data_IF_717443591806
#
_entry.id   IF_717443591806
#
_cell.length_a   1.000
_cell.length_b   1.000
_cell.length_c   1.000
_cell.angle_alpha   90.00
_cell.angle_beta   90.00
_cell.angle_gamma   90.00
#
_symmetry.space_group_name_H-M   'P 1'
#
loop_
_entity.id
_entity.type
_entity.pdbx_description
1 polymer ?
#
# COMPACT_ATOMS: atom_id res chain seq x y z
N UNK A 1 -30.37 -12.65 -5.80
CA UNK A 1 -29.47 -12.05 -5.05
C UNK A 1 -28.96 -11.16 -6.23
N UNK A 2 -29.01 -10.05 -6.52
CA UNK A 2 -27.97 -9.31 -7.35
C UNK A 2 -26.76 -8.99 -7.20
N UNK A 3 -25.42 -9.49 -7.77
CA UNK A 3 -24.11 -9.77 -7.68
C UNK A 3 -23.70 -8.19 -7.77
N UNK A 4 -22.67 -7.95 -7.05
CA UNK A 4 -22.47 -6.72 -6.66
C UNK A 4 -21.45 -6.31 -7.75
N UNK A 5 -21.43 -4.82 -8.00
CA UNK A 5 -20.75 -4.99 -10.02
C UNK A 5 -19.65 -3.80 -9.14
N UNK A 6 -18.61 -4.31 -9.69
CA UNK A 6 -17.04 -3.79 -9.69
C UNK A 6 -16.42 -2.69 -10.95
N UNK A 7 -16.09 -1.91 -10.65
CA UNK A 7 -15.61 -0.68 -11.55
C UNK A 7 -13.87 -0.50 -11.31
N UNK A 8 -13.23 -1.51 -11.76
CA UNK A 8 -11.59 -1.39 -12.09
C UNK A 8 -11.14 0.03 -12.33
N UNK A 9 -10.32 0.88 -11.61
CA UNK A 9 -9.85 1.88 -12.14
C UNK A 9 -8.34 2.06 -12.08
N UNK A 10 -7.54 1.38 -12.98
CA UNK A 10 -5.91 1.00 -12.95
C UNK A 10 -6.21 -0.75 -13.20
N UNK A 11 -5.50 -0.91 -13.90
CA UNK A 11 -5.23 -2.18 -14.83
C UNK A 11 -3.59 -2.99 -14.92
N UNK A 12 -3.61 -2.31 -14.00
CA UNK A 12 -1.30 -2.60 -13.73
C UNK A 12 -1.66 -3.68 -12.97
N UNK A 13 -0.35 -4.20 -12.56
CA UNK A 13 0.04 -5.45 -12.11
C UNK A 13 -1.50 -5.63 -10.73
N UNK A 14 -1.50 -4.81 -9.78
CA UNK A 14 -2.46 -5.13 -8.89
C UNK A 14 -3.79 -5.38 -10.00
N UNK A 15 -4.10 -4.75 -10.55
CA UNK A 15 -5.50 -5.19 -11.43
C UNK A 15 -5.83 -6.63 -12.01
N UNK A 16 -4.44 -6.65 -12.83
CA UNK A 16 -4.49 -8.09 -13.38
C UNK A 16 -4.53 -9.29 -11.93
N UNK A 17 -3.62 -9.29 -11.35
CA UNK A 17 -3.72 -9.91 -10.05
C UNK A 17 -5.59 -10.06 -9.34
N UNK A 18 -6.03 -9.06 -8.84
CA UNK A 18 -7.05 -8.97 -8.26
C UNK A 18 -8.11 -9.42 -9.40
N UNK A 19 -8.20 -9.45 -10.81
CA UNK A 19 -8.56 -10.10 -11.97
C UNK A 19 -8.96 -11.34 -12.06
N UNK A 20 -7.42 -12.09 -11.83
CA UNK A 20 -7.00 -13.70 -11.58
C UNK A 20 -7.51 -14.32 -10.43
N UNK A 21 -7.78 -13.11 -9.33
CA UNK A 21 -8.05 -14.04 -8.15
C UNK A 21 -9.47 -14.20 -8.04
N UNK A 22 -10.31 -12.99 -8.50
CA UNK A 22 -11.94 -12.69 -8.65
C UNK A 22 -12.64 -14.37 -9.52
N UNK A 23 -10.93 -14.32 -10.54
CA UNK A 23 -11.88 -15.76 -11.86
C UNK A 23 -11.31 -16.88 -10.98
N UNK A 24 -10.05 -17.32 -10.49
CA UNK A 24 -9.67 -18.50 -9.58
C UNK A 24 -10.79 -18.60 -8.46
N UNK A 25 -11.14 -17.62 -8.09
CA UNK A 25 -11.89 -17.82 -6.85
C UNK A 25 -13.46 -18.18 -6.93
N UNK A 26 -14.35 -17.51 -7.70
CA UNK A 26 -15.16 -17.59 -8.58
C UNK A 26 -16.30 -16.58 -7.39
N UNK A 27 -15.59 -15.47 -7.29
CA UNK A 27 -16.02 -14.25 -5.88
C UNK A 27 -16.81 -13.95 -7.02
N UNK A 28 -18.36 -13.88 -5.71
CA UNK A 28 -19.61 -13.47 -6.16
C UNK A 28 -19.76 -11.59 -6.80
N UNK A 29 -18.99 -10.95 -7.43
CA UNK A 29 -18.87 -9.95 -8.36
C UNK A 29 -18.81 -9.92 -9.96
N UNK A 30 -19.28 -9.09 -10.25
CA UNK A 30 -19.24 -8.78 -11.92
C UNK A 30 -18.55 -7.27 -11.84
N UNK A 31 -17.52 -7.85 -13.04
CA UNK A 31 -16.78 -6.33 -13.06
C UNK A 31 -17.40 -5.78 -14.18
N UNK A 32 -18.49 -4.82 -14.27
CA UNK A 32 -18.79 -3.85 -15.26
C UNK A 32 -18.05 -2.64 -15.87
N UNK A 33 -17.07 -2.44 -15.20
CA UNK A 33 -16.11 -1.20 -15.72
C UNK A 33 -14.41 -1.53 -15.48
N UNK A 34 -13.47 -1.37 -16.36
CA UNK A 34 -11.91 -1.21 -16.69
C UNK A 34 -12.03 -0.34 -17.22
N UNK A 35 -11.05 0.53 -16.58
CA UNK A 35 -10.73 1.91 -16.94
C UNK A 35 -8.81 2.24 -16.79
N UNK A 36 -8.12 2.48 -17.92
CA UNK A 36 -6.77 3.10 -17.59
C UNK A 36 -6.30 4.17 -18.58
N UNK A 37 -5.58 4.56 -17.66
CA UNK A 37 -4.99 5.69 -18.78
C UNK A 37 -4.27 5.67 -19.78
N UNK A 38 -3.45 4.55 -20.42
CA UNK A 38 -3.33 4.58 -21.43
C UNK A 38 -4.08 3.76 -22.59
N UNK A 39 -4.93 2.79 -22.37
CA UNK A 39 -5.83 2.48 -22.99
C UNK A 39 -6.85 2.44 -22.76
N UNK A 40 -7.50 3.31 -22.18
CA UNK A 40 -8.98 4.15 -21.87
C UNK A 40 -9.66 3.05 -21.44
N UNK A 41 -10.98 3.10 -21.47
CA UNK A 41 -11.72 2.22 -20.68
C UNK A 41 -13.18 1.33 -21.68
N UNK A 42 -12.92 0.33 -20.89
CA UNK A 42 -14.12 -0.60 -21.10
C UNK A 42 -15.79 -0.91 -19.87
N UNK A 43 -16.64 -0.47 -20.60
CA UNK A 43 -17.84 -0.72 -19.55
C UNK A 43 -18.90 -1.03 -20.13
N UNK A 44 -19.22 -2.40 -19.84
CA UNK A 44 -20.56 -3.20 -20.16
C UNK A 44 -21.22 -3.48 -18.90
N UNK A 45 -22.53 -3.08 -18.81
CA UNK A 45 -23.74 -3.29 -18.14
C UNK A 45 -23.81 -5.12 -17.79
N UNK A 46 -23.78 -6.19 -18.59
CA UNK A 46 -23.64 -7.02 -18.21
C UNK A 46 -22.71 -7.82 -17.96
N UNK A 47 -21.82 -6.86 -17.75
CA UNK A 47 -20.24 -7.66 -17.25
C UNK A 47 -19.35 -7.72 -18.49
N UNK A 48 -17.78 -7.62 -17.87
CA UNK A 48 -16.91 -8.02 -18.85
C UNK A 48 -15.90 -9.27 -18.27
N UNK A 49 -16.13 -9.84 -19.62
CA UNK A 49 -15.09 -11.09 -19.30
C UNK A 49 -13.41 -10.63 -19.08
N UNK A 50 -13.39 -11.05 -17.67
CA UNK A 50 -11.95 -10.88 -17.06
C UNK A 50 -11.20 -11.70 -17.80
N UNK A 51 -11.67 -13.04 -18.30
CA UNK A 51 -10.25 -14.05 -19.40
C UNK A 51 -9.96 -13.14 -20.61
N UNK A 52 -10.79 -12.65 -21.23
CA UNK A 52 -10.41 -11.87 -22.50
C UNK A 52 -9.50 -10.62 -22.25
N UNK A 53 -10.00 -10.19 -21.34
CA UNK A 53 -9.36 -9.15 -20.37
C UNK A 53 -7.73 -9.65 -20.39
N UNK A 54 -7.36 -10.57 -19.39
CA UNK A 54 -6.52 -11.15 -19.57
C UNK A 54 -5.57 -12.09 -20.49
N UNK A 55 -6.03 -12.18 -20.95
CA UNK A 55 -5.52 -12.64 -22.67
C UNK A 55 -4.95 -11.72 -23.67
N UNK A 56 -5.25 -10.31 -23.54
CA UNK A 56 -4.97 -9.30 -24.23
C UNK A 56 -5.88 -9.36 -25.31
N UNK A 57 -7.03 -9.61 -25.67
CA UNK A 57 -8.07 -9.92 -26.23
C UNK A 57 -8.72 -7.81 -26.10
N UNK A 58 -8.47 -7.53 -27.77
CA UNK A 58 -8.42 -5.94 -27.71
C UNK A 58 -10.14 -5.89 -27.75
N UNK A 59 -10.36 -5.14 -26.62
CA UNK A 59 -12.05 -4.69 -26.79
C UNK A 59 -12.20 -3.26 -27.06
N UNK A 60 -13.37 -3.05 -27.27
CA UNK A 60 -13.61 -1.68 -28.03
C UNK A 60 -13.36 -0.45 -26.82
N UNK A 61 -12.52 0.04 -26.92
CA UNK A 61 -12.03 1.06 -25.74
C UNK A 61 -12.56 2.28 -26.06
N UNK A 62 -13.11 3.34 -24.88
CA UNK A 62 -13.21 4.59 -24.88
C UNK A 62 -12.83 5.43 -23.72
N UNK A 63 -13.22 6.70 -23.99
CA UNK A 63 -12.67 7.71 -22.55
C UNK A 63 -12.97 7.06 -21.53
N UNK A 64 -12.64 7.19 -20.13
CA UNK A 64 -13.36 6.44 -19.02
C UNK A 64 -14.03 7.63 -18.37
N UNK A 65 -15.25 7.52 -18.51
CA UNK A 65 -16.34 8.30 -18.30
C UNK A 65 -16.48 8.31 -16.75
N UNK A 66 -16.93 9.85 -15.90
CA UNK A 66 -16.77 10.33 -14.73
C UNK A 66 -17.28 9.37 -13.71
N UNK A 67 -16.92 8.71 -12.86
CA UNK A 67 -16.83 7.59 -11.79
C UNK A 67 -18.50 7.50 -11.12
N UNK A 68 -19.09 8.35 -11.35
CA UNK A 68 -20.67 8.79 -10.95
C UNK A 68 -21.05 8.12 -11.98
N UNK A 69 -20.76 8.00 -13.50
CA UNK A 69 -21.56 7.31 -14.68
C UNK A 69 -20.91 6.03 -14.83
N UNK A 70 -20.28 5.44 -13.84
CA UNK A 70 -20.13 3.76 -14.08
C UNK A 70 -20.78 2.81 -12.95
N UNK A 71 -21.49 1.89 -14.66
CA UNK A 71 -22.63 0.83 -14.18
C UNK A 71 -22.08 0.24 -13.01
N UNK A 72 -21.94 0.48 -11.31
CA UNK A 72 -20.70 -0.13 -10.81
C UNK A 72 -21.62 0.20 -8.92
N UNK A 73 -21.38 -0.68 -7.79
CA UNK A 73 -21.83 -0.80 -6.75
C UNK A 73 -20.52 -0.35 -6.09
N UNK A 74 -19.16 -0.65 -6.38
CA UNK A 74 -18.36 -0.18 -5.98
C UNK A 74 -17.24 -0.26 -7.12
N UNK A 75 -15.93 1.23 -6.81
CA UNK A 75 -14.90 1.69 -7.09
C UNK A 75 -13.70 0.82 -6.51
N UNK A 76 -13.16 0.22 -7.28
CA UNK A 76 -11.91 -0.33 -7.00
C UNK A 76 -10.64 0.67 -7.50
N UNK A 77 -10.12 1.58 -7.10
CA UNK A 77 -8.97 2.56 -7.53
C UNK A 77 -7.51 2.03 -7.43
N UNK A 78 -6.65 1.73 -7.98
CA UNK A 78 -5.94 1.26 -8.37
C UNK A 78 -4.80 1.67 -9.01
N UNK A 79 -5.01 3.28 -9.66
CA UNK A 79 -4.28 4.01 -10.82
C UNK A 79 -2.95 4.01 -9.95
N UNK A 80 -1.66 4.90 -10.92
CA UNK A 80 -0.28 5.20 -10.70
C UNK A 80 -0.71 5.96 -9.50
N UNK A 81 0.07 5.84 -8.69
CA UNK A 81 0.65 6.88 -7.23
C UNK A 81 0.72 8.47 -7.78
N UNK A 82 -0.06 9.33 -7.92
CA UNK A 82 0.93 10.67 -7.77
C UNK A 82 1.36 10.75 -6.46
N UNK A 83 2.47 11.21 -5.53
CA UNK A 83 2.58 10.82 -3.94
C UNK A 83 1.70 12.97 -3.55
N UNK A 84 2.22 13.92 -4.42
CA UNK A 84 1.74 15.03 -4.39
C UNK A 84 0.62 16.15 -4.07
N UNK A 85 -0.45 15.29 -4.80
CA UNK A 85 -1.90 15.49 -5.14
C UNK A 85 -2.41 14.42 -4.62
N UNK A 86 -2.06 13.14 -5.01
CA UNK A 86 -3.05 12.20 -4.63
C UNK A 86 -3.85 12.28 -5.96
N UNK A 87 -3.86 12.99 -7.11
CA UNK A 87 -4.55 13.34 -8.46
C UNK A 87 -4.31 11.95 -9.25
N UNK A 88 -4.93 11.21 -10.27
CA UNK A 88 -6.57 11.50 -10.53
C UNK A 88 -7.52 10.54 -8.96
N UNK A 89 -6.17 9.85 -8.57
CA UNK A 89 -7.44 9.07 -7.26
C UNK A 89 -7.95 9.28 -6.79
N UNK A 90 -7.53 10.51 -6.15
CA UNK A 90 -8.33 11.57 -4.94
C UNK A 90 -9.95 11.84 -5.68
N UNK A 91 -9.68 12.59 -7.01
CA UNK A 91 -10.96 12.35 -7.84
C UNK A 91 -11.87 11.62 -7.94
N UNK A 92 -10.96 10.31 -8.05
CA UNK A 92 -12.00 9.09 -8.60
C UNK A 92 -12.87 9.11 -7.31
N UNK A 93 -11.93 8.85 -6.31
CA UNK A 93 -12.85 8.41 -4.59
C UNK A 93 -13.89 9.46 -4.05
N UNK A 94 -13.53 10.93 -4.45
CA UNK A 94 -14.56 11.66 -4.19
C UNK A 94 -15.99 11.28 -5.26
N UNK A 95 -15.84 11.44 -6.29
CA UNK A 95 -16.82 10.90 -7.32
C UNK A 95 -17.36 9.78 -7.24
N UNK A 96 -17.22 8.78 -6.71
CA UNK A 96 -17.75 7.58 -6.79
C UNK A 96 -18.53 7.63 -5.06
N UNK A 97 -17.86 8.14 -3.94
CA UNK A 97 -18.49 8.25 -3.00
C UNK A 97 -19.57 9.23 -3.09
N UNK A 98 -19.65 10.16 -3.56
CA UNK A 98 -20.38 11.14 -3.64
C UNK A 98 -21.75 10.61 -4.59
N UNK A 99 -21.26 9.74 -5.69
CA UNK A 99 -22.30 9.13 -6.19
C UNK A 99 -22.60 7.94 -5.82
N UNK A 100 -22.48 7.83 -3.80
CA UNK A 100 -23.20 6.28 -3.49
C UNK A 100 -22.44 4.55 -4.08
N UNK A 101 -21.43 5.03 -4.05
CA UNK A 101 -20.37 4.29 -4.15
C UNK A 101 -19.60 3.54 -3.37
N UNK A 102 -19.49 2.16 -2.58
CA UNK A 102 -18.60 1.95 -2.04
C UNK A 102 -16.98 1.71 -2.61
N UNK A 103 -16.09 2.13 -2.06
CA UNK A 103 -14.50 2.29 -2.71
C UNK A 103 -13.48 1.47 -1.71
N UNK A 104 -13.14 0.83 -2.38
CA UNK A 104 -11.93 0.29 -2.56
C UNK A 104 -10.26 0.40 -2.91
N UNK A 105 -9.47 1.18 -2.13
CA UNK A 105 -8.08 1.69 -2.76
C UNK A 105 -7.04 0.61 -2.78
N UNK A 106 -6.03 0.73 -3.39
CA UNK A 106 -4.38 0.22 -2.94
C UNK A 106 -3.60 1.95 -2.89
N UNK A 107 -4.00 2.93 -3.68
CA UNK A 107 -3.73 4.12 -3.91
C UNK A 107 -3.12 4.81 -2.65
N UNK A 108 -2.34 4.93 -2.05
CA UNK A 108 -1.73 5.53 -1.13
C UNK A 108 -1.69 7.17 -0.88
N UNK A 109 -2.11 7.66 -2.09
CA UNK A 109 -1.65 9.39 -1.92
C UNK A 109 -3.05 9.83 -1.74
N UNK A 110 -4.20 9.12 -2.00
CA UNK A 110 -5.78 10.33 -1.78
C UNK A 110 -5.82 9.80 0.09
N UNK A 111 -4.83 8.85 0.77
CA UNK A 111 -5.44 8.25 1.94
C UNK A 111 -4.45 9.20 2.91
N UNK A 112 -3.37 9.07 2.13
CA UNK A 112 -2.24 10.24 2.98
C UNK A 112 -2.74 11.63 2.97
N UNK A 113 -3.41 12.26 2.21
CA UNK A 113 -3.43 13.46 1.92
C UNK A 113 -5.04 14.32 2.33
N UNK A 114 -5.90 13.21 2.17
CA UNK A 114 -7.36 13.90 2.18
C UNK A 114 -8.27 12.45 3.38
N UNK A 115 -7.88 12.25 3.94
CA UNK A 115 -8.52 10.68 4.73
C UNK A 115 -9.17 11.19 5.55
N UNK A 116 -9.34 12.23 6.37
CA UNK A 116 -10.91 12.75 7.47
C UNK A 116 -11.47 13.23 6.43
N UNK A 117 -11.32 13.67 5.26
CA UNK A 117 -12.47 14.41 4.46
C UNK A 117 -13.30 13.39 3.56
N UNK A 118 -12.53 12.40 3.16
CA UNK A 118 -13.04 10.74 2.13
C UNK A 118 -13.89 10.35 3.38
N UNK A 119 -13.35 10.11 4.15
CA UNK A 119 -13.41 9.39 5.61
C UNK A 119 -15.60 9.72 5.96
N UNK A 120 -15.22 10.98 6.14
CA UNK A 120 -16.48 12.24 6.81
C UNK A 120 -17.25 11.81 5.35
N UNK A 121 -16.57 11.93 4.00
CA UNK A 121 -17.97 12.14 2.82
C UNK A 121 -18.71 10.39 2.57
N UNK A 122 -17.85 9.57 2.76
CA UNK A 122 -17.96 7.73 2.88
C UNK A 122 -19.24 8.23 4.19
N UNK A 123 -19.24 8.40 5.34
CA UNK A 123 -20.18 7.90 6.51
C UNK A 123 -21.12 9.16 5.82
N UNK A 124 -21.44 10.21 5.90
CA UNK A 124 -22.25 11.16 5.05
C UNK A 124 -22.99 10.51 3.87
N UNK A 125 -22.43 9.45 3.35
CA UNK A 125 -23.35 8.67 2.44
C UNK A 125 -23.90 7.10 2.59
N UNK A 126 -23.12 6.87 3.89
CA UNK A 126 -23.30 5.25 4.21
C UNK A 126 -23.05 4.80 3.85
N UNK A 127 -21.52 5.12 3.01
CA UNK A 127 -20.92 4.16 2.25
C UNK A 127 -19.19 3.63 2.97
N UNK A 128 -19.24 2.19 2.48
CA UNK A 128 -17.45 2.02 3.16
C UNK A 128 -16.28 2.55 1.88
N UNK A 129 -15.01 3.08 2.76
CA UNK A 129 -14.39 3.41 2.28
C UNK A 129 -13.06 2.24 2.77
N UNK A 130 -12.17 1.64 2.10
CA UNK A 130 -11.05 0.64 2.25
C UNK A 130 -10.17 0.92 1.91
N UNK A 131 -9.04 0.46 2.10
CA UNK A 131 -8.12 1.22 1.84
C UNK A 131 -6.55 0.18 2.65
N UNK A 132 -6.75 -0.95 2.93
CA UNK A 132 -5.76 -2.10 3.52
C UNK A 132 -4.94 -2.12 2.50
N UNK A 133 -5.06 -2.48 1.40
CA UNK A 133 -3.52 -2.53 0.24
C UNK A 133 -2.85 -1.24 0.12
N UNK A 134 -3.09 -0.02 0.83
CA UNK A 134 -1.91 0.81 0.92
C UNK A 134 -0.79 1.04 1.80
N UNK A 135 -1.52 0.14 2.96
CA UNK A 135 -0.16 -0.30 3.97
C UNK A 135 0.15 -1.88 3.97
N UNK A 136 1.92 -1.71 4.20
CA UNK A 136 2.33 -3.08 4.35
C UNK A 136 1.51 -4.60 3.59
N UNK A 137 1.35 -3.80 2.33
CA UNK A 137 1.49 -5.59 1.60
C UNK A 137 -0.04 -6.09 1.93
N UNK A 138 0.20 -7.22 2.84
CA UNK A 138 -0.88 -8.08 2.94
C UNK A 138 -0.72 -8.15 4.34
N UNK A 139 -0.42 -7.36 5.18
CA UNK A 139 -0.43 -7.21 6.68
C UNK A 139 -2.07 -6.54 7.15
N UNK A 140 -2.66 -7.10 8.01
CA UNK A 140 -3.90 -6.73 8.10
C UNK A 140 -3.86 -5.52 9.45
N UNK A 141 -3.56 -4.20 9.41
CA UNK A 141 -3.42 -3.08 10.14
C UNK A 141 -4.73 -2.26 10.10
N UNK A 142 -5.29 -1.92 9.78
CA UNK A 142 -6.90 -0.99 9.85
C UNK A 142 -7.64 -2.17 9.93
N UNK A 143 -7.71 -2.74 9.59
CA UNK A 143 -8.89 -4.26 9.95
C UNK A 143 -8.56 -5.13 11.23
N UNK A 144 -7.27 -4.85 12.00
CA UNK A 144 -7.20 -5.42 13.34
C UNK A 144 -7.86 -4.18 14.03
N UNK A 145 -7.61 -2.73 13.99
CA UNK A 145 -8.17 -1.74 14.63
C UNK A 145 -9.99 -1.93 14.17
N UNK A 146 -10.21 -2.29 13.42
CA UNK A 146 -11.92 -1.83 13.28
C UNK A 146 -12.53 -3.50 13.91
N UNK A 147 -12.18 -4.64 13.60
CA UNK A 147 -12.57 -5.86 14.47
C UNK A 147 -12.17 -5.90 15.45
N UNK A 148 -11.05 -5.97 16.06
CA UNK A 148 -10.02 -6.83 17.26
C UNK A 148 -9.76 -5.66 18.38
N UNK A 149 -9.54 -4.48 17.80
CA UNK A 149 -9.11 -3.24 19.12
C UNK A 149 -10.52 -2.42 18.96
N UNK A 150 -12.06 -2.21 18.43
CA UNK A 150 -12.87 -1.30 19.09
C UNK A 150 -12.85 -0.03 19.67
N UNK A 151 -12.54 -0.42 20.70
CA UNK A 151 -12.14 0.24 22.70
C UNK A 151 -11.18 0.11 22.73
N UNK A 152 -10.05 -0.12 22.11
CA UNK A 152 -8.50 0.00 21.90
C UNK A 152 -8.01 1.45 22.23
N UNK A 153 -7.30 2.17 22.89
CA UNK A 153 -6.91 3.31 22.05
C UNK A 153 -5.21 3.17 21.46
N UNK A 154 -5.35 3.39 20.47
CA UNK A 154 -3.48 3.21 20.39
C UNK A 154 -2.90 4.50 20.67
N UNK A 155 -2.34 4.30 21.35
CA UNK A 155 -1.11 5.05 21.95
C UNK A 155 -0.13 5.23 21.55
N UNK A 156 0.71 4.07 20.23
CA UNK A 156 1.56 4.50 19.60
C UNK A 156 2.12 3.58 18.40
N UNK A 157 2.53 3.27 17.49
CA UNK A 157 3.14 2.60 16.36
C UNK A 157 4.14 2.73 15.66
N UNK A 158 4.59 1.46 16.06
CA UNK A 158 6.33 1.31 15.54
C UNK A 158 6.05 0.56 14.53
N UNK A 159 7.22 0.92 12.88
CA UNK A 159 6.67 0.26 12.08
C UNK A 159 8.18 0.24 11.24
N UNK A 160 8.67 -0.96 10.36
CA UNK A 160 9.42 -0.98 9.21
C UNK A 160 8.19 -0.97 8.29
N UNK A 161 8.14 -0.14 7.09
CA UNK A 161 6.96 0.54 6.43
C UNK A 161 7.68 0.80 4.84
N UNK A 162 8.64 0.77 4.54
CA UNK A 162 10.12 0.92 3.20
C UNK A 162 10.19 -0.49 3.33
N UNK A 163 10.31 -1.65 1.99
CA UNK A 163 11.11 -2.70 1.79
C UNK A 163 12.43 -2.62 1.35
N UNK A 164 12.47 -1.29 0.43
CA UNK A 164 13.46 -0.87 -0.28
C UNK A 164 14.32 -0.38 0.96
N UNK A 165 14.45 0.48 1.65
CA UNK A 165 15.21 0.94 2.37
C UNK A 165 15.61 -0.28 3.65
N UNK A 166 14.89 -0.93 3.87
CA UNK A 166 15.09 -2.39 4.79
C UNK A 166 16.14 -3.30 4.43
N UNK A 167 15.40 -3.35 3.31
CA UNK A 167 16.53 -4.69 2.35
C UNK A 167 17.87 -3.97 2.29
N UNK A 168 18.24 -2.92 1.76
CA UNK A 168 19.87 -2.13 1.80
C UNK A 168 20.25 -2.00 3.32
N UNK A 169 19.34 -1.53 3.98
CA UNK A 169 20.13 -1.52 5.26
C UNK A 169 21.13 -2.48 5.65
N UNK A 170 19.79 -3.72 5.64
CA UNK A 170 19.61 -4.88 5.89
C UNK A 170 21.06 -5.89 5.49
N UNK A 171 21.13 -5.38 4.07
CA UNK A 171 22.37 -5.64 3.07
C UNK A 171 23.77 -5.35 3.83
N UNK A 172 23.75 -3.58 3.85
CA UNK A 172 24.80 -3.21 4.36
C UNK A 172 25.31 -3.70 5.40
N UNK A 173 24.56 -3.92 7.09
CA UNK A 173 24.26 -4.69 8.11
C UNK A 173 25.38 -5.83 7.86
N UNK A 174 25.09 -6.72 6.78
CA UNK A 174 25.90 -7.54 6.69
C UNK A 174 27.23 -7.51 5.77
N UNK A 175 27.80 -6.14 5.43
CA UNK A 175 29.28 -5.68 4.59
C UNK A 175 28.91 -5.83 3.50
N UNK A 176 27.78 -5.28 2.73
CA UNK A 176 27.83 -4.97 1.43
C UNK A 176 28.15 -3.42 1.57
N UNK A 177 28.31 -2.51 0.40
CA UNK A 177 27.94 -1.39 0.04
C UNK A 177 27.33 -0.83 0.25
N UNK A 178 26.80 0.37 0.04
CA UNK A 178 25.03 0.86 -0.07
C UNK A 178 24.94 0.63 -1.70
N UNK A 179 26.05 0.73 -2.36
CA UNK A 179 25.75 0.78 -3.51
C UNK A 179 25.51 -0.94 -4.40
N UNK A 180 26.19 -1.74 -3.30
CA UNK A 180 26.01 -3.06 -4.12
C UNK A 180 24.62 -3.96 -3.70
N UNK A 181 24.13 -2.84 -2.54
CA UNK A 181 23.10 -3.47 -2.08
C UNK A 181 21.71 -2.77 -2.32
N UNK A 182 22.11 -1.13 -3.50
CA UNK A 182 20.98 -1.14 -4.03
C UNK A 182 20.66 -1.53 -5.27
N UNK A 183 21.87 -1.77 -5.88
CA UNK A 183 22.03 -2.73 -7.54
C UNK A 183 21.51 -4.12 -7.21
N UNK A 184 21.85 -4.50 -5.79
CA UNK A 184 21.25 -5.99 -5.85
C UNK A 184 19.51 -5.92 -5.86
N UNK A 185 19.04 -4.44 -5.06
CA UNK A 185 17.82 -4.14 -4.32
C UNK A 185 17.06 -4.17 -6.15
N UNK A 186 17.73 -3.51 -7.35
CA UNK A 186 16.86 -3.34 -8.02
C UNK A 186 17.19 -4.43 -9.19
N UNK A 187 17.92 -5.45 -9.45
CA UNK A 187 18.39 -6.75 -9.42
C UNK A 187 16.83 -7.55 -9.39
N UNK A 188 16.93 -7.89 -8.05
CA UNK A 188 15.57 -8.36 -7.55
C UNK A 188 13.89 -8.04 -7.64
N UNK A 189 14.23 -6.36 -8.12
CA UNK A 189 13.02 -5.82 -8.54
C UNK A 189 12.46 -5.30 -7.36
N UNK A 190 13.16 -4.74 -6.16
CA UNK A 190 13.00 -4.70 -4.77
C UNK A 190 12.79 -2.98 -4.99
N UNK A 191 14.05 -2.81 -5.43
CA UNK A 191 13.72 -0.81 -5.95
C UNK A 191 13.39 -1.11 -6.82
N UNK A 192 13.10 -0.15 -7.48
CA UNK A 192 12.82 0.81 -8.48
C UNK A 192 13.77 1.25 -9.22
N UNK A 193 14.30 1.70 -10.60
CA UNK A 193 14.93 2.04 -11.40
C UNK A 193 15.41 4.27 -10.60
N UNK A 194 14.41 4.59 -10.08
CA UNK A 194 14.61 5.47 -9.47
C UNK A 194 14.43 5.34 -8.29
N UNK A 195 14.67 4.80 -6.83
CA UNK A 195 14.29 4.64 -5.90
C UNK A 195 14.15 6.01 -4.81
N UNK A 196 14.20 6.68 -5.51
CA UNK A 196 14.18 8.37 -4.91
C UNK A 196 13.11 8.48 -3.70
N UNK A 197 12.10 7.97 -3.77
CA UNK A 197 10.85 8.21 -2.96
C UNK A 197 10.76 7.24 -1.71
N UNK A 198 11.79 5.89 -2.24
CA UNK A 198 12.04 5.09 -1.01
C UNK A 198 13.49 5.80 -0.12
N UNK A 199 14.22 6.14 -0.73
CA UNK A 199 15.36 6.41 -0.06
C UNK A 199 15.54 7.50 0.48
N UNK A 200 14.96 8.37 -0.37
CA UNK A 200 14.78 10.04 0.87
C UNK A 200 13.19 9.94 1.62
N UNK A 201 12.60 9.31 1.62
CA UNK A 201 11.76 8.77 2.89
C UNK A 201 10.40 9.40 2.48
N UNK A 202 10.23 9.53 1.07
CA UNK A 202 9.08 10.02 1.08
C UNK A 202 8.16 9.21 1.22
N UNK A 203 7.68 7.66 0.55
CA UNK A 203 7.35 6.53 0.87
C UNK A 203 6.68 6.46 2.22
N UNK A 204 7.68 6.43 3.23
CA UNK A 204 7.24 5.80 4.28
C UNK A 204 6.90 7.35 5.53
N UNK A 205 6.85 8.35 4.90
CA UNK A 205 6.36 9.86 5.71
C UNK A 205 4.40 9.70 5.32
N UNK A 206 4.46 9.27 3.66
CA UNK A 206 3.29 9.16 3.56
C UNK A 206 2.67 7.65 4.33
N UNK A 207 3.04 6.35 4.41
CA UNK A 207 2.81 5.42 5.59
C UNK A 207 2.38 5.85 6.73
N UNK A 208 3.46 6.50 7.23
CA UNK A 208 3.34 7.19 8.55
C UNK A 208 1.93 8.33 8.81
N UNK A 209 2.05 8.90 7.72
CA UNK A 209 0.72 10.01 7.77
C UNK A 209 -0.74 8.99 7.62
N UNK A 210 -0.74 8.33 6.86
CA UNK A 210 -1.65 6.93 6.93
C UNK A 210 -1.84 6.40 8.58
N UNK A 211 -0.92 5.92 8.93
CA UNK A 211 -1.04 5.19 10.45
C UNK A 211 -1.22 6.19 11.30
N UNK A 212 -1.32 8.01 11.12
CA UNK A 212 -1.44 8.26 12.28
C UNK A 212 -2.77 9.03 12.19
N UNK A 213 -3.14 9.20 10.88
CA UNK A 213 -4.47 9.79 10.51
C UNK A 213 -5.45 8.63 10.60
N UNK A 214 -5.10 7.64 10.50
CA UNK A 214 -6.36 6.18 9.73
C UNK A 214 -6.90 5.89 11.67
N UNK A 215 -5.54 5.69 12.69
CA UNK A 215 -5.37 4.99 13.90
C UNK A 215 -5.47 5.86 15.28
N UNK A 216 -5.43 6.65 14.88
CA UNK A 216 -4.75 8.00 16.30
C UNK A 216 -5.41 9.40 15.62
N UNK A 217 -6.26 9.57 14.40
CA UNK A 217 -6.81 10.80 14.17
C UNK A 217 -6.31 11.56 14.55
N UNK A 218 -4.66 11.83 13.63
CA UNK A 218 -4.38 13.25 13.35
C UNK A 218 -3.78 14.29 13.14
N UNK A 219 -4.89 14.11 11.62
CA UNK A 219 -5.31 15.06 11.06
C UNK A 219 -3.90 15.94 9.76
N UNK A 220 -3.06 15.27 10.12
CA UNK A 220 -1.68 15.76 9.12
C UNK A 220 -1.65 15.57 8.04
N UNK A 221 -0.35 16.16 7.35
CA UNK A 221 0.19 15.89 5.73
C UNK A 221 1.64 14.94 5.59
N UNK A 222 1.55 14.38 4.89
CA UNK A 222 3.17 13.94 4.41
C UNK A 222 4.15 14.92 4.81
N UNK A 223 3.63 15.90 5.13
CA UNK A 223 5.17 18.21 4.45
C UNK A 223 4.99 17.61 6.54
N UNK A 224 4.54 16.88 6.70
CA UNK A 224 4.42 17.40 8.23
C UNK A 224 5.08 16.37 9.11
N UNK A 225 5.62 15.39 8.54
CA UNK A 225 6.42 14.38 9.18
C UNK A 225 7.76 14.71 8.92
N UNK A 226 8.54 14.78 10.07
CA UNK A 226 9.96 14.55 9.83
C UNK A 226 10.54 13.29 9.51
N UNK A 227 11.53 13.99 8.51
CA UNK A 227 12.46 12.64 7.56
C UNK A 227 13.46 12.42 7.41
N UNK A 228 14.11 11.33 7.70
CA UNK A 228 15.87 11.41 8.03
C UNK A 228 16.29 10.57 6.50
N UNK A 229 17.00 11.26 5.30
CA UNK A 229 17.18 10.34 4.66
C UNK A 229 17.85 9.13 4.78
N UNK A 230 17.83 8.11 4.11
CA UNK A 230 18.76 6.82 4.11
C UNK A 230 20.31 6.80 4.25
N UNK A 231 20.27 7.54 2.52
CA UNK A 231 21.58 8.17 2.07
C UNK A 231 22.58 9.30 2.72
N UNK A 232 21.87 9.65 3.86
CA UNK A 232 22.88 10.30 4.73
C UNK A 232 23.54 9.35 5.68
N UNK A 233 23.42 8.26 5.70
CA UNK A 233 23.80 7.05 6.19
C UNK A 233 24.80 6.10 6.34
N UNK A 234 25.46 6.62 4.50
CA UNK A 234 26.29 5.73 3.63
C UNK A 234 27.97 5.87 4.26
N UNK A 235 28.33 6.77 5.80
CA UNK A 235 29.42 6.19 6.21
C UNK A 235 29.31 6.05 7.67
N UNK A 236 28.26 5.83 8.23
CA UNK A 236 27.72 5.12 9.21
C UNK A 236 27.39 3.25 9.00
N UNK A 237 27.70 2.75 8.07
CA UNK A 237 27.15 1.21 7.99
C UNK A 237 28.69 0.41 8.63
N UNK A 238 28.52 0.60 10.17
CA UNK A 238 29.89 -0.58 10.62
C UNK A 238 29.31 -2.02 11.38
N UNK A 239 30.45 -2.76 10.89
CA UNK A 239 30.20 -4.11 10.80
C UNK A 239 29.63 -4.49 12.05
N UNK A 240 29.33 -3.34 12.92
CA UNK A 240 28.72 -4.39 14.79
C UNK A 240 27.44 -3.72 15.12
N UNK A 241 26.10 -3.02 14.10
CA UNK A 241 25.37 -2.85 14.44
C UNK A 241 24.25 -2.76 13.30
N UNK A 242 23.03 -3.10 13.96
CA UNK A 242 21.89 -3.31 12.78
C UNK A 242 20.98 -1.90 12.63
N UNK A 243 21.08 -1.30 11.14
CA UNK A 243 20.52 -0.16 11.39
C UNK A 243 19.17 -0.47 10.69
N UNK A 244 17.95 0.12 11.26
CA UNK A 244 16.85 0.30 10.18
C UNK A 244 16.29 1.31 10.55
N UNK A 245 15.10 1.55 8.93
CA UNK A 245 14.38 2.53 9.16
C UNK A 245 12.63 2.13 9.58
N UNK A 246 12.82 3.26 10.94
CA UNK A 246 11.34 2.59 11.66
C UNK A 246 10.82 4.12 11.46
N UNK A 247 9.68 4.09 11.35
CA UNK A 247 8.40 5.06 11.25
C UNK A 247 7.79 4.49 12.53
N UNK A 248 8.18 5.78 13.57
CA UNK A 248 7.08 5.91 15.03
C UNK A 248 6.17 7.14 14.82
N UNK A 249 4.40 6.64 15.04
CA UNK A 249 3.64 7.75 15.44
C UNK A 249 3.50 7.53 16.68
N UNK A 250 3.52 8.50 17.91
CA UNK A 250 3.48 8.39 19.21
C UNK A 250 2.34 10.02 19.40
N UNK A 251 1.16 9.71 20.52
CA UNK A 251 0.51 10.61 20.54
C UNK A 251 0.93 11.03 21.85
N UNK A 252 1.40 12.67 22.46
CA UNK A 252 1.99 12.64 23.57
C UNK A 252 1.47 13.43 24.35
N UNK A 253 0.04 13.59 24.52
CA UNK A 253 -0.61 13.97 26.27
C UNK A 253 -1.98 13.63 25.92
N UNK A 254 -2.33 12.39 27.03
CA UNK A 254 -3.93 12.21 26.79
C UNK A 254 -4.21 14.09 27.66
N UNK A 255 -5.37 14.61 27.49
CA UNK A 255 -6.36 15.25 28.26
C UNK A 255 -6.33 16.72 27.99
N UNK A 256 -5.78 17.57 26.77
CA UNK A 256 -5.58 18.97 26.44
C UNK A 256 -6.33 18.82 25.06
N UNK A 257 -7.04 19.63 24.77
CA UNK A 257 -7.44 20.44 23.15
C UNK A 257 -6.52 20.57 22.33
N UNK A 258 -5.47 20.05 22.52
CA UNK A 258 -4.26 19.73 21.44
C UNK A 258 -3.47 18.23 21.73
N UNK A 259 -3.79 17.58 20.62
CA UNK A 259 -3.19 16.11 20.89
C UNK A 259 -2.19 16.03 19.92
N UNK A 260 -0.61 16.36 20.34
CA UNK A 260 0.60 16.57 19.82
C UNK A 260 1.02 14.96 19.37
N UNK A 261 1.52 14.67 18.21
CA UNK A 261 2.28 13.32 17.16
C UNK A 261 3.63 13.93 17.12
N UNK A 262 4.27 13.26 17.95
CA UNK A 262 6.01 12.67 16.94
C UNK A 262 5.63 11.93 16.50
N UNK A 263 6.06 12.33 14.77
CA UNK A 263 5.74 11.14 13.83
C UNK A 263 7.53 11.63 13.12
N UNK A 264 8.29 10.46 13.24
CA UNK A 264 9.64 10.55 12.33
C UNK A 264 10.02 9.23 11.82
N UNK A 265 10.40 9.30 10.44
CA UNK A 265 11.05 8.09 10.06
C UNK A 265 12.62 7.94 10.38
N UNK A 266 13.14 7.37 10.64
CA UNK A 266 14.75 7.65 11.05
C UNK A 266 15.31 6.07 11.28
N UNK A 267 16.56 6.42 10.53
CA UNK A 267 17.51 5.04 10.44
C UNK A 267 17.47 4.90 12.18
N UNK A 268 17.51 3.47 13.01
CA UNK A 268 18.07 3.70 14.23
C UNK A 268 18.57 2.13 14.21
N UNK A 269 19.75 2.90 15.16
CA UNK A 269 20.35 1.10 15.63
C UNK A 269 19.60 0.82 16.74
N UNK A 270 19.56 -0.67 16.44
CA UNK A 270 19.16 -1.63 17.31
C UNK A 270 19.86 -2.72 17.73
N UNK A 271 19.81 -3.13 19.25
CA UNK A 271 20.20 -4.15 19.65
C UNK A 271 18.90 -5.49 18.89
N UNK A 272 20.08 -6.96 18.75
CA UNK A 272 19.70 -7.70 18.07
C UNK A 272 18.39 -8.47 18.76
N UNK A 273 18.08 -8.35 19.90
CA UNK A 273 17.03 -8.70 20.92
C UNK A 273 16.11 -8.10 20.18
N UNK A 274 15.65 -7.00 20.17
CA UNK A 274 14.27 -5.79 19.50
C UNK A 274 13.30 -7.24 18.80
N UNK A 275 11.74 -6.88 18.87
CA UNK A 275 11.26 -7.42 18.02
C UNK A 275 11.08 -7.30 16.78
N UNK A 276 11.53 -6.31 16.29
CA UNK A 276 11.71 -5.86 14.75
C UNK A 276 13.33 -6.18 13.74
N UNK A 277 14.22 -6.81 14.89
CA UNK A 277 15.26 -6.80 14.40
C UNK A 277 15.67 -8.86 13.52
N UNK A 278 14.62 -9.20 14.22
CA UNK A 278 14.38 -10.90 13.70
C UNK A 278 13.47 -11.04 12.51
N UNK A 279 12.44 -10.00 12.00
CA UNK A 279 11.82 -10.24 10.75
C UNK A 279 13.16 -10.98 9.56
N UNK A 280 13.75 -10.34 8.75
CA UNK A 280 14.73 -11.04 8.07
C UNK A 280 15.25 -11.92 7.72
N UNK A 281 15.58 -12.71 9.09
CA UNK A 281 15.66 -13.80 9.72
C UNK A 281 14.60 -14.89 9.33
N UNK A 282 12.98 -14.87 9.79
CA UNK A 282 12.23 -15.30 10.24
C UNK A 282 11.45 -15.34 7.93
N UNK A 283 11.75 -14.12 7.91
CA UNK A 283 11.30 -14.50 6.25
C UNK A 283 12.55 -15.21 5.39
N UNK A 284 13.33 -15.52 6.05
CA UNK A 284 14.62 -16.55 5.21
C UNK A 284 14.03 -17.71 5.81
N UNK A 285 13.70 -18.31 6.06
CA UNK A 285 13.43 -19.61 7.41
C UNK A 285 12.07 -20.13 6.58
N UNK A 286 11.22 -18.77 6.13
CA UNK A 286 10.09 -18.86 5.50
C UNK A 286 10.23 -19.30 3.56
N UNK A 287 11.28 -18.70 3.28
CA UNK A 287 11.80 -18.85 1.57
C UNK A 287 12.59 -19.93 1.76
N UNK A 288 13.60 -20.12 3.02
CA UNK A 288 13.80 -21.71 2.70
C UNK A 288 13.41 -22.94 2.59
N UNK A 289 12.17 -23.01 3.71
CA UNK A 289 11.12 -23.79 3.84
C UNK A 289 10.33 -24.32 2.79
N UNK A 290 9.97 -22.64 2.19
CA UNK A 290 8.97 -23.50 0.90
C UNK A 290 10.07 -23.81 -0.45
N UNK A 291 11.68 -23.22 -0.36
CA UNK A 291 12.09 -24.22 -1.51
C UNK A 291 12.31 -25.47 -1.10
N UNK A 292 12.76 -25.93 0.20
CA UNK A 292 12.50 -27.23 0.09
C UNK A 292 11.39 -28.20 -0.08
N UNK A 293 10.38 -27.55 -0.09
CA UNK A 293 8.70 -28.14 0.33
C UNK A 293 8.33 -28.22 -1.45
N UNK A 294 9.42 -27.64 -2.26
CA UNK A 294 8.64 -28.26 -3.79
C UNK A 294 9.70 -29.63 -3.96
N UNK A 295 8.46 -30.50 -4.20
CA UNK A 295 8.23 -31.64 -5.12
C UNK A 295 9.94 -32.11 -6.20
N UNK A 296 10.46 -32.58 -6.01
CA UNK A 296 11.81 -33.14 -7.39
C UNK A 296 10.72 -33.26 -8.60
N UNK A 297 11.26 -32.38 -9.80
CA UNK A 297 10.83 -32.56 -10.68
C UNK A 297 10.84 -34.46 -11.23
N UNK A 298 9.77 -34.96 -11.52
CA UNK A 298 9.82 -36.07 -11.93
C UNK A 298 10.62 -36.92 -13.43
N UNK A 299 11.62 -37.55 -12.66
CA UNK A 299 12.62 -38.06 -13.43
C UNK A 299 11.84 -38.75 -14.55
N UNK A 300 11.86 -38.53 -16.20
CA UNK A 300 11.12 -39.22 -17.17
C UNK A 300 12.15 -40.38 -17.61
N UNK A 301 11.55 -41.51 -17.44
CA UNK A 301 12.30 -42.81 -17.70
C UNK A 301 12.08 -42.59 -19.52
#
# INVERSE_FOLDING_TARGET
MTRPRLALVGFGSVGRALARMLLATQAPFVVTAIGTRSHGAVVHHGGIDLSLILAGTDLPRRALPPMRDLPADILVEITTLEPRTGEPALTHIREALGAGMHVVTANKGPIARAYRELDALAAAKGRLLRFEATLADCLPVFNLRRASLPLGEIRRVNGIVSSTCNFILSSCARGSTFADALSEAQRLGIAEADPRNDLEGHDAAAKATILANVLMDADIRPEDVRREPSSSHSTRCSRSTASRWVSSSTRTSPGESSCSFTIRTSTRLRTRSSPTSSRSAQARRARERARRARPAPARTF
#
